data_IF_980639227613
#
_entry.id   IF_980639227613
#
_cell.length_a   1.000
_cell.length_b   1.000
_cell.length_c   1.000
_cell.angle_alpha   90.00
_cell.angle_beta   90.00
_cell.angle_gamma   90.00
#
_symmetry.space_group_name_H-M   'P 1'
#
loop_
_entity.id
_entity.type
_entity.pdbx_description
1 polymer ?
#
# COMPACT_ATOMS: atom_id res chain seq x y z
N UNK A 1 23.76 10.04 8.63
CA UNK A 1 23.38 9.07 9.23
C UNK A 1 24.24 7.79 7.74
N UNK A 2 24.25 6.65 8.40
CA UNK A 2 24.83 5.61 7.43
C UNK A 2 23.76 4.65 6.90
N UNK A 3 23.76 4.90 5.57
CA UNK A 3 23.10 4.13 4.37
C UNK A 3 23.66 2.55 5.00
N UNK A 4 22.13 1.92 5.22
CA UNK A 4 22.15 0.61 5.85
C UNK A 4 21.12 0.51 4.56
N UNK A 5 22.18 -0.10 3.54
CA UNK A 5 21.29 -0.53 2.14
C UNK A 5 20.40 -1.83 2.70
N UNK A 6 19.13 -1.45 2.66
CA UNK A 6 18.08 -2.71 3.06
C UNK A 6 18.12 -3.33 1.79
N UNK A 7 19.11 -4.28 1.67
CA UNK A 7 18.54 -5.21 0.62
C UNK A 7 17.41 -5.90 -0.16
N UNK A 8 16.54 -5.29 -0.87
CA UNK A 8 15.31 -5.02 -1.87
C UNK A 8 15.15 -6.35 -2.22
N UNK A 9 14.27 -7.11 -2.30
CA UNK A 9 14.33 -8.17 -3.30
C UNK A 9 13.46 -7.81 -4.28
N UNK A 10 13.36 -7.92 -5.32
CA UNK A 10 12.53 -7.88 -6.55
C UNK A 10 11.72 -8.48 -6.52
N UNK A 11 10.22 -7.73 -6.62
CA UNK A 11 8.99 -9.09 -6.88
C UNK A 11 8.74 -8.64 -8.47
N UNK A 12 8.06 -9.83 -9.34
CA UNK A 12 7.61 -9.52 -10.81
C UNK A 12 5.73 -9.36 -10.03
N UNK A 13 5.08 -9.07 -10.80
CA UNK A 13 3.65 -8.85 -10.43
C UNK A 13 3.04 -10.11 -10.24
N UNK A 14 3.25 -11.38 -10.87
CA UNK A 14 2.87 -12.79 -10.51
C UNK A 14 3.16 -12.77 -8.62
N UNK A 15 4.67 -12.81 -8.79
CA UNK A 15 4.77 -13.02 -7.37
C UNK A 15 4.67 -12.35 -6.37
N UNK A 16 4.29 -10.99 -6.50
CA UNK A 16 3.63 -10.38 -5.28
C UNK A 16 2.08 -10.86 -5.65
N UNK A 17 1.10 -11.22 -6.70
CA UNK A 17 -0.12 -11.17 -6.14
C UNK A 17 -0.55 -12.57 -6.18
N UNK A 18 0.69 -13.61 -6.21
CA UNK A 18 0.67 -14.96 -5.51
C UNK A 18 0.79 -15.32 -3.96
N UNK A 19 0.96 -14.26 -3.08
CA UNK A 19 1.14 -14.26 -1.64
C UNK A 19 -0.62 -13.57 -1.01
N UNK A 20 -0.34 -14.10 -0.02
CA UNK A 20 -1.79 -14.25 0.63
C UNK A 20 -1.78 -12.45 1.45
N UNK A 21 -2.68 -12.66 1.57
CA UNK A 21 -3.03 -10.98 2.33
C UNK A 21 -3.00 -9.76 1.36
N UNK A 22 -2.84 -9.56 0.08
CA UNK A 22 -2.47 -8.90 -1.27
C UNK A 22 -3.59 -8.80 -2.39
N UNK A 23 -4.48 -9.29 -1.18
CA UNK A 23 -5.88 -10.00 -2.68
C UNK A 23 -6.40 -8.35 -2.75
N UNK A 24 -6.46 -6.93 -2.06
CA UNK A 24 -7.13 -5.90 -2.44
C UNK A 24 -6.45 -5.25 -2.92
N UNK A 25 -4.96 -6.06 -4.05
CA UNK A 25 -4.00 -4.74 -4.64
C UNK A 25 -4.01 -5.27 -6.17
N UNK A 26 -3.75 -3.88 -7.06
CA UNK A 26 -3.45 -4.50 -8.34
C UNK A 26 -1.98 -3.86 -8.52
N UNK A 27 -1.09 -4.69 -9.49
CA UNK A 27 0.48 -4.63 -9.92
C UNK A 27 0.12 -3.72 -11.18
N UNK A 28 0.62 -2.83 -11.38
CA UNK A 28 0.42 -2.00 -12.77
C UNK A 28 2.27 -1.44 -13.01
N UNK A 29 2.88 -2.53 -13.88
CA UNK A 29 4.34 -2.68 -13.94
C UNK A 29 5.06 -2.55 -12.95
N UNK A 30 5.74 -1.79 -12.28
CA UNK A 30 6.71 -1.93 -11.25
C UNK A 30 5.81 -1.11 -9.93
N UNK A 31 4.31 -0.56 -9.72
CA UNK A 31 3.77 -0.20 -8.71
C UNK A 31 2.50 -1.24 -8.54
N UNK A 32 2.32 -1.58 -7.29
CA UNK A 32 1.35 -1.95 -6.37
C UNK A 32 0.08 -0.79 -5.87
N UNK A 33 -1.10 -1.18 -6.48
CA UNK A 33 -2.12 0.11 -6.14
C UNK A 33 -3.63 -0.91 -5.44
N UNK A 34 -3.24 0.36 -4.58
CA UNK A 34 -4.78 -0.30 -3.85
C UNK A 34 -5.89 0.66 -3.60
N UNK A 35 -7.31 0.90 -3.96
CA UNK A 35 -8.04 1.92 -3.79
C UNK A 35 -8.98 1.13 -2.50
N UNK A 36 -9.34 1.89 -1.32
CA UNK A 36 -10.48 1.80 -0.02
C UNK A 36 -11.18 2.90 0.05
N UNK A 37 -12.45 2.48 -0.12
CA UNK A 37 -13.88 2.82 -0.31
C UNK A 37 -13.80 3.30 1.66
N UNK A 38 -14.01 4.01 2.25
CA UNK A 38 -14.09 4.34 3.24
C UNK A 38 -15.30 5.00 3.91
N UNK A 39 -15.69 5.64 2.84
CA UNK A 39 -17.22 6.58 3.28
C UNK A 39 -17.54 7.21 3.66
N UNK A 40 -16.60 8.03 4.28
CA UNK A 40 -16.64 8.90 4.89
C UNK A 40 -15.32 9.58 5.19
N UNK A 41 -14.70 11.14 4.88
CA UNK A 41 -13.56 11.65 4.76
C UNK A 41 -12.98 11.44 6.51
N UNK A 42 -13.64 11.25 7.48
CA UNK A 42 -12.65 11.08 8.85
C UNK A 42 -12.69 9.45 8.62
N UNK A 43 -12.99 8.54 8.02
CA UNK A 43 -12.58 7.32 8.38
C UNK A 43 -11.48 7.12 6.96
N UNK A 44 -11.51 7.46 6.31
CA UNK A 44 -10.43 8.16 5.25
C UNK A 44 -8.96 8.18 5.80
N UNK A 45 -8.94 9.70 7.09
CA UNK A 45 -8.29 10.03 7.85
C UNK A 45 -7.62 9.03 8.62
N UNK A 46 -8.38 8.37 9.27
CA UNK A 46 -8.14 7.51 10.46
C UNK A 46 -7.30 6.45 9.93
N UNK A 47 -7.83 6.10 7.88
CA UNK A 47 -6.85 4.98 7.33
C UNK A 47 -5.56 5.61 7.03
N UNK A 48 -5.45 6.88 6.54
CA UNK A 48 -4.61 7.62 6.19
C UNK A 48 -3.37 7.67 7.57
N UNK A 49 -3.82 7.95 8.42
CA UNK A 49 -2.57 7.97 9.82
C UNK A 49 -2.42 6.59 10.11
N UNK A 50 -3.32 6.05 10.00
CA UNK A 50 -2.64 4.48 9.87
C UNK A 50 -1.52 3.82 9.26
N UNK A 51 -1.77 4.06 8.24
CA UNK A 51 -1.22 3.82 6.96
C UNK A 51 0.49 4.55 7.32
N UNK A 52 0.60 6.14 7.55
CA UNK A 52 1.47 6.76 8.04
C UNK A 52 2.47 6.06 8.90
N UNK A 53 1.85 5.46 10.27
CA UNK A 53 2.44 4.97 11.34
C UNK A 53 3.00 3.71 10.78
N UNK A 54 2.65 2.63 10.24
CA UNK A 54 3.15 1.61 9.88
C UNK A 54 4.25 1.64 8.54
N UNK A 55 4.01 2.58 7.65
CA UNK A 55 5.17 3.33 6.60
C UNK A 55 6.36 3.93 7.31
N UNK A 56 6.11 4.87 8.51
CA UNK A 56 7.69 5.11 9.40
C UNK A 56 7.76 4.10 10.46
N UNK A 57 7.80 2.94 10.76
CA UNK A 57 7.86 1.99 11.53
C UNK A 57 8.35 1.13 10.55
N UNK A 58 8.34 1.02 9.35
CA UNK A 58 9.45 0.19 8.41
C UNK A 58 9.98 0.88 7.32
N UNK A 59 10.09 1.98 7.94
CA UNK A 59 11.00 3.13 6.82
C UNK A 59 10.49 2.56 5.33
N UNK A 60 9.46 2.74 5.16
CA UNK A 60 8.98 2.39 3.81
C UNK A 60 7.74 3.28 3.09
N UNK A 61 7.68 4.16 2.60
CA UNK A 61 6.76 4.90 2.15
C UNK A 61 5.55 4.79 1.17
N UNK A 62 4.67 5.07 1.03
CA UNK A 62 3.85 4.95 -0.08
C UNK A 62 3.30 6.34 -0.21
N UNK A 63 2.44 6.61 -1.49
CA UNK A 63 2.30 7.84 -2.39
C UNK A 63 0.35 7.21 -1.53
N UNK A 64 -0.29 8.45 -1.18
CA UNK A 64 -1.55 8.71 -0.85
C UNK A 64 -2.00 9.31 -1.40
N UNK A 65 -3.59 9.25 -1.90
CA UNK A 65 -4.83 10.24 -1.88
C UNK A 65 -6.15 9.83 -1.13
N UNK A 66 -6.03 11.43 -0.26
CA UNK A 66 -7.08 11.17 -0.02
C UNK A 66 -8.11 11.95 -0.17
N UNK A 67 -9.11 11.70 -0.62
CA UNK A 67 -10.67 11.94 -1.18
C UNK A 67 -11.57 11.22 -0.90
N UNK A 68 -12.68 12.46 -0.98
CA UNK A 68 -14.04 11.78 -0.65
C UNK A 68 -14.83 10.94 -1.56
N UNK A 69 -14.94 9.68 -1.90
CA UNK A 69 -14.89 8.85 -0.33
C UNK A 69 -13.94 7.86 -0.40
N UNK A 70 -13.00 7.91 -0.76
CA UNK A 70 -11.90 6.76 -0.81
C UNK A 70 -10.17 7.17 -0.42
N UNK A 71 -9.96 6.26 0.03
CA UNK A 71 -7.95 6.19 -0.01
C UNK A 71 -7.20 5.49 -1.07
N UNK A 72 -6.82 6.62 -2.21
CA UNK A 72 -5.69 5.43 -2.97
C UNK A 72 -4.68 5.77 -2.18
N UNK A 73 -3.61 4.23 -2.91
CA UNK A 73 -2.57 3.82 -2.21
C UNK A 73 -1.72 3.52 -3.53
N UNK A 74 -0.35 3.85 -3.37
CA UNK A 74 0.38 3.27 -4.60
C UNK A 74 1.96 2.96 -3.77
N UNK A 75 2.50 1.93 -3.74
CA UNK A 75 3.31 1.43 -3.80
C UNK A 75 4.58 1.68 -4.74
N UNK A 76 5.98 1.99 -4.32
CA UNK A 76 7.10 1.15 -4.71
C UNK A 76 8.50 1.49 -4.42
N UNK A 77 9.15 0.67 -4.18
CA UNK A 77 10.69 1.21 -3.96
C UNK A 77 11.09 2.11 -4.52
N UNK A 78 11.22 3.45 -4.34
CA UNK A 78 12.27 4.42 -4.72
C UNK A 78 13.23 4.22 -4.69
N UNK A 79 14.37 3.57 -3.95
CA UNK A 79 15.57 3.45 -4.30
C UNK A 79 15.88 2.66 -5.48
N UNK A 80 15.20 1.78 -6.08
CA UNK A 80 15.31 0.34 -6.82
C UNK A 80 14.60 1.21 -8.28
N UNK A 81 13.60 1.72 -8.06
CA UNK A 81 12.53 1.64 -9.18
C UNK A 81 11.71 0.32 -9.37
N UNK A 82 11.86 -0.27 -8.42
CA UNK A 82 11.06 -1.70 -8.84
C UNK A 82 10.35 -1.60 -7.34
N UNK A 83 9.27 -2.76 -8.24
CA UNK A 83 8.42 -3.96 -6.76
C UNK A 83 9.36 -4.63 -6.10
N UNK A 84 9.29 -4.28 -4.70
CA UNK A 84 10.06 -5.09 -3.89
C UNK A 84 9.16 -6.04 -2.73
N UNK A 85 9.69 -6.99 -2.44
CA UNK A 85 9.12 -7.45 -0.88
C UNK A 85 8.56 -6.53 0.31
N UNK A 86 9.59 -5.45 0.68
CA UNK A 86 9.13 -4.33 1.26
C UNK A 86 7.81 -3.18 1.32
N UNK A 87 7.50 -3.38 -0.57
CA UNK A 87 5.84 -3.30 -0.77
C UNK A 87 4.87 -4.16 -0.37
N UNK A 88 5.27 -5.40 -0.67
CA UNK A 88 4.29 -6.26 -0.03
C UNK A 88 3.59 -6.56 1.13
N UNK A 89 5.30 -6.55 1.97
CA UNK A 89 5.07 -6.40 3.04
C UNK A 89 4.15 -5.16 3.77
N UNK A 90 4.20 -4.00 3.23
CA UNK A 90 3.65 -2.84 3.82
C UNK A 90 2.26 -3.15 2.95
N UNK A 91 1.79 -3.37 1.66
CA UNK A 91 0.79 -3.66 1.40
C UNK A 91 -0.12 -4.62 1.93
N UNK A 92 0.24 -5.70 2.71
CA UNK A 92 -0.22 -6.43 3.76
C UNK A 92 -1.01 -5.61 4.48
N UNK A 93 0.09 -4.80 5.57
CA UNK A 93 -0.12 -4.18 6.61
C UNK A 93 -1.44 -3.36 6.24
N UNK A 94 -1.56 -2.25 5.11
CA UNK A 94 -2.66 -1.71 4.71
C UNK A 94 -3.62 -2.03 5.07
N UNK A 95 -3.80 -3.39 4.47
CA UNK A 95 -4.76 -4.55 3.97
C UNK A 95 -5.44 -4.87 4.98
N UNK A 96 -4.39 -5.39 6.02
CA UNK A 96 -4.95 -5.48 7.29
C UNK A 96 -5.70 -4.98 8.57
N UNK A 97 -5.10 -3.49 8.16
CA UNK A 97 -5.40 -2.18 8.96
C UNK A 97 -6.65 -1.38 8.35
N UNK A 98 -7.21 -1.31 7.10
CA UNK A 98 -8.57 -0.90 6.43
C UNK A 98 -9.35 -2.55 6.79
N UNK A 99 -9.19 -3.50 6.62
CA UNK A 99 -10.24 -4.76 7.46
C UNK A 99 -10.74 -4.25 9.16
N UNK A 100 -9.35 -3.62 9.91
CA UNK A 100 -9.79 -3.69 11.36
C UNK A 100 -10.78 -2.01 11.52
N UNK A 101 -10.57 -1.47 10.46
CA UNK A 101 -11.18 -0.12 10.76
C UNK A 101 -12.69 -0.01 9.81
N UNK A 102 -12.94 -1.26 9.26
CA UNK A 102 -14.10 -2.10 8.53
C UNK A 102 -14.29 -1.03 7.36
N UNK A 103 -13.16 -1.15 6.62
CA UNK A 103 -13.02 -0.42 5.10
C UNK A 103 -12.46 -1.41 4.04
N UNK A 104 -13.53 -1.34 3.26
CA UNK A 104 -13.52 -2.43 2.49
C UNK A 104 -12.65 -2.20 1.07
N UNK A 105 -12.20 -3.20 0.55
CA UNK A 105 -11.16 -2.66 -1.03
C UNK A 105 -12.18 -2.49 -1.89
N UNK A 106 -11.79 -1.69 -2.85
CA UNK A 106 -12.50 -1.65 -4.21
C UNK A 106 -11.35 -1.77 -5.10
N UNK A 107 -10.90 -3.18 -5.29
CA UNK A 107 -9.92 -3.21 -6.44
C UNK A 107 -10.21 -2.77 -7.66
N UNK A 108 -11.49 -2.87 -7.98
CA UNK A 108 -12.27 -2.29 -9.10
C UNK A 108 -11.81 -1.14 -9.15
N UNK A 109 -11.97 -0.12 -8.82
CA UNK A 109 -11.20 1.13 -8.85
C UNK A 109 -9.89 1.35 -9.39
N UNK A 110 -10.27 2.41 -10.58
CA UNK A 110 -8.80 3.04 -11.36
C UNK A 110 -8.80 4.40 -11.10
N UNK A 111 -9.21 4.82 -10.15
CA UNK A 111 -9.16 6.08 -9.73
C UNK A 111 -8.11 6.15 -8.39
N UNK A 112 -6.56 6.44 -8.64
CA UNK A 112 -6.14 6.33 -7.51
C UNK A 112 -5.51 7.82 -7.55
#
# INVERSE_FOLDING_TARGET
>A
MPDVAHAYESLSAEEFTADEGVEDWRVSGVTAEAVFATGSFVTGLALVNEIGRLAEEVNHHPDLTLTYPRVGVSLTTHDTGTLTTADRDLARAISAAARALGVVADPGSTDA
#
